data_IF_021107274694
#
_entry.id   IF_021107274694
#
_cell.length_a   1.000
_cell.length_b   1.000
_cell.length_c   1.000
_cell.angle_alpha   90.00
_cell.angle_beta   90.00
_cell.angle_gamma   90.00
#
_symmetry.space_group_name_H-M   'P 1'
#
loop_
_entity.id
_entity.type
_entity.pdbx_description
1 polymer ?
#
# COMPACT_ATOMS: atom_id res chain seq x y z
N UNK A 1 0.15 21.86 -0.90
CA UNK A 1 -0.10 20.98 -0.44
C UNK A 1 -1.28 20.66 0.40
N UNK A 2 -1.42 21.91 1.11
CA UNK A 2 -2.62 21.72 2.13
C UNK A 2 -3.89 21.20 1.69
N UNK A 3 -4.63 22.48 0.40
CA UNK A 3 -5.58 21.77 -0.12
C UNK A 3 -5.90 20.42 -0.74
N UNK A 4 -4.34 19.92 -1.44
CA UNK A 4 -4.43 18.46 -2.10
C UNK A 4 -4.64 17.89 -1.25
N UNK A 5 -4.28 17.84 -0.01
CA UNK A 5 -4.56 16.89 1.27
C UNK A 5 -5.41 16.64 1.87
N UNK A 6 -6.57 17.51 1.49
CA UNK A 6 -7.47 17.84 1.97
C UNK A 6 -8.71 17.06 1.22
N UNK A 7 -8.45 17.38 0.36
CA UNK A 7 -9.29 16.94 -1.35
C UNK A 7 -9.08 15.05 -1.28
N UNK A 8 -7.48 14.92 -1.22
CA UNK A 8 -6.99 13.74 -1.10
C UNK A 8 -8.03 12.55 0.06
N UNK A 9 -8.21 13.17 1.72
CA UNK A 9 -8.69 12.71 2.50
C UNK A 9 -9.75 12.97 2.58
N UNK A 10 -10.94 13.71 1.48
CA UNK A 10 -12.13 13.58 1.78
C UNK A 10 -12.27 12.34 0.52
N UNK A 11 -11.96 12.04 -0.22
CA UNK A 11 -11.93 11.21 -1.61
C UNK A 11 -11.84 9.43 -0.88
N UNK A 12 -10.50 9.31 0.27
CA UNK A 12 -10.37 8.20 0.99
C UNK A 12 -11.42 7.76 2.07
N UNK A 13 -11.46 8.62 3.11
CA UNK A 13 -12.53 8.66 3.84
C UNK A 13 -13.93 7.71 3.06
N UNK A 14 -13.84 7.80 2.15
CA UNK A 14 -15.04 6.95 1.26
C UNK A 14 -14.48 5.74 0.38
N UNK A 15 -13.22 5.43 0.64
CA UNK A 15 -12.42 4.07 0.15
C UNK A 15 -13.19 2.92 0.78
N UNK A 16 -12.82 2.22 0.48
CA UNK A 16 -13.14 0.55 0.75
C UNK A 16 -11.64 -0.69 0.74
N UNK A 17 -10.59 -0.46 2.19
CA UNK A 17 -11.26 0.04 3.33
C UNK A 17 -11.10 1.61 3.23
N UNK A 18 -11.92 2.25 4.40
CA UNK A 18 -11.47 3.60 4.26
C UNK A 18 -9.52 3.99 4.72
N UNK A 19 -9.54 5.10 4.38
CA UNK A 19 -8.02 5.38 4.38
C UNK A 19 -7.98 6.75 5.20
N UNK A 20 -7.67 6.91 6.15
CA UNK A 20 -7.55 8.26 6.86
C UNK A 20 -6.68 8.95 6.90
N UNK A 21 -6.47 10.37 6.30
CA UNK A 21 -5.75 10.98 6.58
C UNK A 21 -5.25 12.47 7.76
N UNK A 22 -4.81 12.63 8.30
CA UNK A 22 -4.73 13.47 9.09
C UNK A 22 -3.93 14.11 9.71
N UNK A 23 -3.92 15.45 10.01
CA UNK A 23 -3.08 16.60 9.98
C UNK A 23 -2.68 16.92 11.48
N UNK A 24 -1.17 16.88 11.25
CA UNK A 24 -0.39 17.19 12.79
C UNK A 24 0.18 18.83 13.05
N UNK A 25 -0.09 19.21 14.16
CA UNK A 25 0.60 21.11 13.99
C UNK A 25 1.81 20.78 14.87
N UNK A 26 2.52 20.22 14.51
CA UNK A 26 4.03 20.36 14.96
C UNK A 26 4.21 21.60 16.24
N UNK A 27 3.51 23.19 15.95
CA UNK A 27 4.26 24.03 16.72
C UNK A 27 3.79 24.64 17.78
N UNK A 28 2.39 23.67 17.86
CA UNK A 28 1.47 23.65 19.17
C UNK A 28 1.22 22.33 19.70
N UNK A 29 -0.39 22.08 19.52
CA UNK A 29 -0.37 21.07 20.80
C UNK A 29 0.24 19.27 20.27
N UNK A 30 1.03 19.52 18.64
CA UNK A 30 1.32 18.06 18.26
C UNK A 30 3.29 18.33 18.66
N UNK A 31 3.43 19.52 19.32
CA UNK A 31 4.62 19.25 19.36
C UNK A 31 6.15 17.83 19.76
N UNK A 32 4.97 16.95 20.63
CA UNK A 32 6.07 15.91 21.73
C UNK A 32 5.68 14.62 20.09
N UNK A 33 4.17 14.81 19.68
CA UNK A 33 4.26 13.84 18.41
C UNK A 33 5.06 14.14 17.51
N UNK A 34 5.51 15.50 17.25
CA UNK A 34 6.63 15.46 15.80
C UNK A 34 7.71 15.06 16.67
N UNK A 35 8.37 15.00 17.43
CA UNK A 35 9.69 15.02 18.33
C UNK A 35 9.70 13.43 18.54
N UNK A 36 8.18 13.25 18.68
CA UNK A 36 8.81 11.03 19.38
C UNK A 36 8.74 10.49 17.75
N UNK A 37 8.04 10.47 16.41
CA UNK A 37 8.78 10.99 15.48
C UNK A 37 9.67 11.74 14.12
N UNK A 38 10.24 12.14 15.32
CA UNK A 38 11.90 12.75 14.44
C UNK A 38 11.27 13.60 13.28
N UNK A 39 10.40 14.27 13.13
CA UNK A 39 10.07 15.44 12.22
C UNK A 39 11.06 16.66 12.30
N UNK A 40 12.08 16.84 11.23
CA UNK A 40 12.81 17.93 11.25
C UNK A 40 12.89 18.58 10.51
N UNK A 41 11.63 18.79 9.40
CA UNK A 41 11.16 19.39 8.43
C UNK A 41 10.15 19.56 8.05
N UNK A 42 9.40 20.68 7.44
CA UNK A 42 7.88 20.44 6.82
C UNK A 42 8.02 21.20 4.96
N UNK A 43 6.81 20.36 4.20
CA UNK A 43 6.14 18.78 4.91
C UNK A 43 6.91 17.52 5.10
N UNK A 44 6.47 17.17 6.13
CA UNK A 44 6.70 15.96 6.25
C UNK A 44 5.70 14.60 6.36
N UNK A 45 5.34 13.79 5.51
CA UNK A 45 4.29 12.86 5.76
C UNK A 45 4.83 11.00 5.61
N UNK A 46 4.32 11.15 6.49
CA UNK A 46 4.03 9.68 6.93
C UNK A 46 3.10 8.80 7.17
N UNK A 47 3.13 7.56 6.56
CA UNK A 47 2.06 6.37 6.72
C UNK A 47 2.50 5.31 8.33
N UNK A 48 1.49 5.28 8.39
CA UNK A 48 0.95 4.41 9.89
C UNK A 48 0.35 3.61 9.36
N UNK A 49 0.43 2.28 10.00
CA UNK A 49 -0.12 0.86 9.82
C UNK A 49 -0.59 0.70 11.32
N UNK A 50 -2.51 0.10 11.80
CA UNK A 50 -2.56 -0.46 12.65
C UNK A 50 -1.56 0.10 13.89
N UNK A 51 -1.56 1.69 14.37
CA UNK A 51 -1.12 2.43 14.86
C UNK A 51 0.30 2.55 15.21
N UNK A 52 1.21 2.03 14.04
CA UNK A 52 2.41 2.02 14.38
C UNK A 52 3.26 2.71 12.56
N UNK A 53 4.44 3.86 13.04
CA UNK A 53 4.71 3.94 11.47
C UNK A 53 5.36 2.82 11.17
N UNK A 54 5.02 3.23 9.59
CA UNK A 54 5.72 2.15 8.41
C UNK A 54 6.55 2.55 7.66
N UNK A 55 6.38 3.68 7.12
CA UNK A 55 7.26 4.37 6.25
C UNK A 55 6.88 6.18 5.99
N UNK A 56 7.90 6.58 5.47
CA UNK A 56 7.88 8.13 5.10
C UNK A 56 7.18 8.02 3.68
N UNK A 57 6.56 9.07 3.42
CA UNK A 57 6.06 9.19 2.32
C UNK A 57 6.57 10.24 1.24
N UNK A 58 7.11 10.01 0.12
CA UNK A 58 7.54 10.37 -0.65
C UNK A 58 7.12 10.70 -2.21
N UNK A 59 5.80 10.11 -1.92
CA UNK A 59 5.21 10.21 -3.58
C UNK A 59 4.70 11.41 -4.01
N UNK A 60 4.18 11.60 -5.29
CA UNK A 60 3.58 12.91 -5.54
C UNK A 60 2.62 13.98 -4.17
N UNK A 61 2.48 14.52 -4.72
CA UNK A 61 1.75 15.51 -3.28
C UNK A 61 0.39 16.54 -4.09
N UNK A 62 -0.34 16.15 -5.01
CA UNK A 62 -1.33 16.90 -5.78
C UNK A 62 -2.07 15.49 -5.34
N UNK A 63 -3.51 15.94 -5.15
CA UNK A 63 -4.49 15.43 -4.88
C UNK A 63 -4.59 13.77 -5.61
N UNK A 64 -4.53 13.79 -6.96
CA UNK A 64 -4.77 12.35 -7.29
C UNK A 64 -3.53 10.82 -7.26
N UNK A 65 -2.20 12.09 -7.08
CA UNK A 65 -1.20 10.91 -6.99
C UNK A 65 -1.37 9.98 -5.52
N UNK A 66 -1.66 11.42 -4.46
CA UNK A 66 -2.17 10.72 -3.32
C UNK A 66 -2.92 10.10 -3.12
N UNK A 67 -4.16 10.44 -3.83
CA UNK A 67 -5.16 9.27 -3.84
C UNK A 67 -4.92 7.73 -4.45
N UNK A 68 -4.05 7.88 -5.97
CA UNK A 68 -3.41 6.67 -6.27
C UNK A 68 -2.79 5.68 -5.37
N UNK A 69 -1.39 6.62 -4.91
CA UNK A 69 -0.76 6.08 -4.33
C UNK A 69 -1.67 5.20 -2.81
N UNK A 70 -2.47 5.77 -1.60
CA UNK A 70 -2.76 5.38 -0.94
C UNK A 70 -3.79 4.30 -1.35
N UNK A 71 -4.60 4.22 -2.15
CA UNK A 71 -5.46 2.96 -2.62
C UNK A 71 -4.54 2.15 -3.15
N UNK A 72 -3.04 2.22 -3.17
CA UNK A 72 -2.46 0.65 -3.30
C UNK A 72 -1.88 0.34 -2.27
N UNK A 73 -1.51 1.32 -1.49
CA UNK A 73 -0.79 0.69 0.14
C UNK A 73 -2.32 0.51 1.25
N UNK A 74 -3.50 0.80 0.86
CA UNK A 74 -4.67 0.23 1.53
C UNK A 74 -5.16 -1.62 1.09
N UNK A 75 -4.69 -2.03 -0.13
CA UNK A 75 -4.90 -2.95 -0.18
C UNK A 75 -4.31 -3.98 0.11
N UNK A 76 -4.58 -5.46 0.08
CA UNK A 76 -3.69 -6.22 0.73
C UNK A 76 -1.92 -6.03 -0.08
N UNK A 77 -1.20 -6.58 0.40
CA UNK A 77 0.00 -6.75 -0.09
C UNK A 77 0.62 -7.03 -1.28
N UNK A 78 -0.21 -8.49 -1.30
CA UNK A 78 -0.30 -9.54 -2.38
C UNK A 78 -1.70 -10.00 -3.03
N UNK A 79 -2.00 -9.18 -4.45
CA UNK A 79 -2.98 -9.78 -5.06
C UNK A 79 -3.46 -11.11 -4.86
N UNK A 80 -4.29 -12.05 -4.46
CA UNK A 80 -4.80 -13.49 -4.28
C UNK A 80 -5.61 -13.87 -6.13
N UNK A 81 -4.65 -14.40 -6.48
CA UNK A 81 -5.55 -15.11 -7.81
C UNK A 81 -6.07 -16.44 -7.67
N UNK A 82 -7.52 -16.54 -8.16
CA UNK A 82 -8.13 -17.31 -8.06
C UNK A 82 -8.89 -18.17 -9.33
N UNK A 83 -8.58 -17.07 -10.19
CA UNK A 83 -8.96 -17.35 -11.67
C UNK A 83 -8.04 -17.90 -12.93
N UNK A 84 -7.92 -17.53 -13.84
CA UNK A 84 -6.68 -17.42 -15.05
C UNK A 84 -6.62 -16.44 -15.54
N UNK A 85 -7.93 -15.76 -15.19
CA UNK A 85 -8.12 -14.29 -15.71
C UNK A 85 -7.77 -13.39 -15.26
N UNK A 86 -7.58 -13.49 -13.72
CA UNK A 86 -7.16 -12.61 -12.60
C UNK A 86 -5.29 -12.76 -12.83
N UNK A 87 -4.65 -13.73 -13.65
CA UNK A 87 -3.02 -13.76 -13.62
C UNK A 87 -3.32 -13.10 -15.37
N UNK A 88 -3.81 -12.54 -16.06
CA UNK A 88 -3.81 -11.87 -16.83
C UNK A 88 -3.80 -10.81 -16.73
N UNK A 89 -4.72 -11.01 -15.68
CA UNK A 89 -5.23 -9.09 -15.56
C UNK A 89 -3.79 -8.60 -15.01
N UNK A 90 -3.08 -9.09 -13.87
CA UNK A 90 -1.76 -8.59 -13.18
C UNK A 90 -0.68 -8.62 -14.38
N UNK A 91 -0.96 -9.64 -15.29
CA UNK A 91 0.09 -9.31 -16.36
C UNK A 91 0.19 -7.99 -17.32
N UNK A 92 -1.25 -6.98 -17.55
CA UNK A 92 -1.26 -6.24 -18.13
C UNK A 92 -1.17 -4.89 -17.70
N UNK A 93 -0.40 -4.85 -16.61
CA UNK A 93 0.56 -3.33 -16.55
C UNK A 93 1.59 -3.28 -16.78
N UNK A 94 2.47 -2.50 -17.03
CA UNK A 94 3.46 -2.32 -17.68
C UNK A 94 4.79 -2.31 -16.17
N UNK A 95 4.48 -2.65 -15.40
CA UNK A 95 5.07 -2.89 -13.75
C UNK A 95 5.75 -4.19 -13.73
N UNK A 96 6.83 -4.38 -12.75
CA UNK A 96 7.23 -5.14 -12.47
C UNK A 96 6.35 -6.36 -11.71
N UNK A 97 5.72 -7.47 -11.46
CA UNK A 97 4.73 -8.34 -11.26
C UNK A 97 5.32 -9.61 -10.66
N UNK A 98 5.80 -9.50 -9.18
CA UNK A 98 6.18 -10.85 -8.51
C UNK A 98 5.22 -11.88 -8.58
N UNK A 99 4.91 -12.94 -8.94
CA UNK A 99 3.56 -14.18 -8.48
C UNK A 99 4.49 -15.12 -8.40
N UNK A 100 4.13 -15.44 -6.90
CA UNK A 100 4.23 -16.84 -6.03
C UNK A 100 3.20 -17.64 -6.65
N UNK A 101 3.01 -18.88 -6.50
CA UNK A 101 1.98 -20.32 -6.65
C UNK A 101 3.02 -21.24 -5.31
N UNK A 102 1.54 -21.60 -4.97
CA UNK A 102 1.77 -22.46 -3.76
C UNK A 102 1.14 -23.30 -3.49
N UNK A 103 1.52 -24.68 -2.79
CA UNK A 103 0.28 -25.87 -2.48
C UNK A 103 -0.30 -25.45 -1.17
N UNK A 104 -0.53 -24.13 -0.50
CA UNK A 104 -1.22 -24.13 0.68
C UNK A 104 -1.05 -22.96 1.01
N UNK A 105 -1.92 -22.18 1.82
CA UNK A 105 -1.70 -20.76 2.23
C UNK A 105 -0.68 -21.02 3.67
N UNK A 106 0.06 -21.59 4.04
CA UNK A 106 0.88 -21.86 5.03
C UNK A 106 2.16 -22.02 4.18
N UNK A 107 2.38 -22.29 2.98
CA UNK A 107 3.40 -21.63 2.35
C UNK A 107 3.88 -20.56 1.66
N UNK A 108 2.64 -20.04 1.70
CA UNK A 108 2.28 -18.47 0.72
C UNK A 108 2.76 -17.44 2.26
N UNK A 109 2.77 -18.15 3.36
CA UNK A 109 3.17 -16.91 4.46
C UNK A 109 4.35 -16.27 4.24
N UNK A 110 5.86 -16.75 4.44
CA UNK A 110 7.01 -15.81 3.67
C UNK A 110 6.99 -15.40 2.88
N UNK A 111 6.37 -15.65 1.48
CA UNK A 111 6.04 -14.95 0.02
C UNK A 111 5.23 -13.76 0.96
N UNK A 112 4.03 -13.57 1.32
CA UNK A 112 3.00 -12.51 1.82
C UNK A 112 3.57 -11.18 2.60
N UNK A 113 4.78 -12.09 4.03
CA UNK A 113 5.59 -11.64 4.64
C UNK A 113 6.41 -10.21 3.65
N UNK A 114 7.23 -11.27 2.81
CA UNK A 114 8.08 -10.21 2.32
C UNK A 114 7.12 -8.95 1.01
N UNK A 115 5.97 -9.41 0.75
CA UNK A 115 5.43 -8.52 -0.27
C UNK A 115 4.51 -7.56 0.83
N UNK A 116 4.55 -7.27 1.79
CA UNK A 116 4.15 -6.43 2.67
C UNK A 116 5.45 -5.71 3.15
N UNK A 117 6.84 -5.93 2.97
CA UNK A 117 8.31 -5.22 3.25
C UNK A 117 8.21 -4.78 1.88
N UNK A 118 8.03 -5.37 0.89
CA UNK A 118 8.42 -4.58 -0.24
C UNK A 118 7.58 -3.90 -1.47
N UNK A 119 6.04 -3.78 -0.82
CA UNK A 119 5.05 -3.48 -1.21
C UNK A 119 4.98 -1.75 -2.64
N UNK A 120 6.10 -1.23 -1.79
CA UNK A 120 6.01 0.12 -2.08
C UNK A 120 7.19 0.15 -3.80
N UNK A 121 7.67 -0.86 -3.56
CA UNK A 121 8.99 -1.12 -4.58
C UNK A 121 8.20 -2.29 -6.02
N UNK A 122 7.47 -3.17 -5.47
CA UNK A 122 7.33 -3.76 -6.86
C UNK A 122 5.43 -4.20 -6.36
N UNK A 123 4.80 -4.61 -7.05
CA UNK A 123 3.66 -5.59 -7.05
C UNK A 123 3.80 -6.68 -6.76
N UNK A 124 2.94 -7.72 -5.88
CA UNK A 124 2.71 -8.61 -5.57
C UNK A 124 1.45 -9.69 -6.20
N UNK A 125 1.47 -11.10 -6.55
CA UNK A 125 0.58 -11.12 -6.71
C UNK A 125 0.59 -13.38 -5.61
N UNK A 126 -0.35 -13.62 -5.68
CA UNK A 126 -0.19 -15.22 -5.39
C UNK A 126 -1.14 -16.25 -5.48
N UNK A 127 -1.06 -17.40 -5.81
CA UNK A 127 -2.19 -18.09 -5.54
C UNK A 127 -2.02 -19.49 -4.75
N UNK A 128 -2.57 -19.86 -4.64
CA UNK A 128 -2.90 -21.38 -3.36
C UNK A 128 -3.88 -22.86 -4.35
N UNK A 129 -4.25 -22.16 -5.09
CA UNK A 129 -4.81 -22.84 -6.22
C UNK A 129 -4.18 -23.23 -7.46
N UNK A 130 -4.53 -25.16 -6.89
CA UNK A 130 -3.59 -25.94 -8.39
C UNK A 130 -3.98 -25.80 -10.29
N UNK A 131 -4.81 -25.27 -10.27
CA UNK A 131 -5.01 -24.88 -11.50
C UNK A 131 -4.01 -23.87 -12.24
N UNK A 132 -3.64 -23.03 -11.99
CA UNK A 132 -2.58 -21.75 -12.69
C UNK A 132 -1.13 -22.56 -12.51
N UNK A 133 -1.21 -24.40 -11.74
CA UNK A 133 -0.26 -24.80 -12.41
C UNK A 133 0.14 -25.48 -13.62
N UNK A 134 -1.00 -25.76 -13.71
CA UNK A 134 -1.06 -26.10 -15.77
C UNK A 134 -1.10 -25.09 -16.38
N UNK A 135 -1.62 -24.03 -15.96
CA UNK A 135 -1.49 -22.96 -17.24
C UNK A 135 0.18 -22.24 -17.28
N UNK A 136 0.71 -22.77 -15.99
CA UNK A 136 2.72 -22.25 -16.47
C UNK A 136 3.26 -23.08 -17.44
N UNK A 137 2.87 -24.47 -17.34
CA UNK A 137 3.72 -25.62 -17.87
C UNK A 137 3.09 -26.11 -19.64
#
# INVERSE_FOLDING_TARGET
MKPEFEKAGKTLAANDPPVTLAKVDCTEAGKDTCGRFEVRGYPTVKIFRNGELSSDYNGPREAPGIIKTMKSQAGPASKELKEAKDLAAAKGNDDVVIVGLFGSASEAEPFLKAANQLREDADFAHSTVNFLFDLWN
#
